data_IF_786031937588
#
_entry.id   IF_786031937588
#
_cell.length_a   1.000
_cell.length_b   1.000
_cell.length_c   1.000
_cell.angle_alpha   90.00
_cell.angle_beta   90.00
_cell.angle_gamma   90.00
#
_symmetry.space_group_name_H-M   'P 1'
#
loop_
_entity.id
_entity.type
_entity.pdbx_description
1 polymer ?
#
# COMPACT_ATOMS: atom_id res chain seq x y z
N UNK A 1 7.95 -42.40 -0.97
CA UNK A 1 6.47 -41.18 -0.68
C UNK A 1 6.43 -40.00 0.34
N UNK A 2 6.42 -40.62 1.86
CA UNK A 2 6.77 -39.25 2.96
C UNK A 2 6.91 -38.27 2.37
N UNK A 3 7.96 -38.11 1.98
CA UNK A 3 9.16 -36.49 1.37
C UNK A 3 7.73 -35.42 0.19
N UNK A 4 7.57 -36.78 -0.64
CA UNK A 4 7.05 -36.39 -1.91
C UNK A 4 5.72 -35.69 -1.39
N UNK A 5 4.68 -36.28 -0.62
CA UNK A 5 3.62 -35.70 -0.46
C UNK A 5 3.61 -34.11 0.75
N UNK A 6 4.40 -34.27 1.82
CA UNK A 6 4.78 -32.73 2.58
C UNK A 6 5.45 -31.62 1.23
N UNK A 7 6.24 -32.35 0.45
CA UNK A 7 6.88 -31.22 -0.43
C UNK A 7 6.00 -30.80 -1.58
N UNK A 8 4.51 -31.56 -1.75
CA UNK A 8 3.75 -31.45 -3.19
C UNK A 8 2.39 -30.51 -2.29
N UNK A 9 1.50 -31.45 -1.15
CA UNK A 9 0.70 -30.71 -0.63
C UNK A 9 0.79 -29.73 0.27
N UNK A 10 1.64 -29.34 0.87
CA UNK A 10 2.09 -28.03 1.69
C UNK A 10 2.30 -26.63 0.65
N UNK A 11 3.15 -26.85 -0.28
CA UNK A 11 2.97 -25.21 -1.42
C UNK A 11 2.03 -25.15 -1.72
N UNK A 12 1.31 -26.61 -2.16
CA UNK A 12 0.06 -26.05 -3.36
C UNK A 12 -0.87 -25.92 -2.44
N UNK A 13 -1.25 -25.81 -1.06
CA UNK A 13 -2.16 -25.45 -0.51
C UNK A 13 -1.83 -24.17 0.57
N UNK A 14 -0.66 -23.75 0.45
CA UNK A 14 -0.01 -22.59 0.44
C UNK A 14 -0.59 -21.53 -0.89
N UNK A 15 -0.19 -21.80 -1.83
CA UNK A 15 -0.22 -21.46 -3.23
C UNK A 15 -2.02 -21.52 -3.30
N UNK A 16 -2.65 -21.47 -2.94
CA UNK A 16 -4.27 -21.65 -3.20
C UNK A 16 -4.39 -20.65 -1.62
N UNK A 17 -4.33 -20.85 -0.64
CA UNK A 17 -4.50 -20.19 1.16
C UNK A 17 -3.86 -18.44 0.48
N UNK A 18 -2.88 -18.42 0.02
CA UNK A 18 -2.46 -16.98 0.62
C UNK A 18 -3.41 -16.04 -0.59
N UNK A 19 -3.39 -16.53 -1.75
CA UNK A 19 -4.47 -15.65 -2.61
C UNK A 19 -5.76 -15.72 -1.85
N UNK A 20 -6.52 -16.88 -1.22
CA UNK A 20 -7.55 -16.44 -0.85
C UNK A 20 -8.03 -15.42 0.52
N UNK A 21 -6.47 -15.29 1.43
CA UNK A 21 -6.16 -14.30 2.36
C UNK A 21 -6.51 -13.07 2.27
N UNK A 22 -5.53 -12.76 0.45
CA UNK A 22 -5.79 -11.81 -0.17
C UNK A 22 -6.88 -11.19 -0.44
N UNK A 23 -7.70 -12.12 -1.15
CA UNK A 23 -8.87 -11.84 -1.64
C UNK A 23 -9.82 -11.98 -0.06
N UNK A 24 -9.80 -12.29 0.82
CA UNK A 24 -11.15 -12.78 2.05
C UNK A 24 -11.28 -11.04 2.39
N UNK A 25 -10.44 -10.19 2.14
CA UNK A 25 -11.16 -8.77 2.70
C UNK A 25 -11.88 -7.88 1.37
N UNK A 26 -11.68 -8.16 0.24
CA UNK A 26 -12.13 -7.22 -1.07
C UNK A 26 -13.79 -8.43 -1.09
N UNK A 27 -13.63 -9.81 -0.97
CA UNK A 27 -14.94 -10.28 -0.64
C UNK A 27 -16.03 -10.08 0.72
N UNK A 28 -16.69 -8.73 0.29
CA UNK A 28 -17.61 -7.77 1.37
C UNK A 28 -18.88 -8.68 0.75
N UNK A 29 -19.68 -8.80 2.23
CA UNK A 29 -21.28 -9.27 2.26
C UNK A 29 -21.85 -10.02 1.90
N UNK A 30 -22.31 -11.38 2.53
CA UNK A 30 -23.05 -12.25 2.08
C UNK A 30 -22.95 -13.38 1.37
N UNK A 31 -21.93 -12.89 0.29
CA UNK A 31 -21.63 -14.11 -0.80
C UNK A 31 -21.16 -15.24 -0.36
N UNK A 32 -22.35 -15.95 -0.79
CA UNK A 32 -22.11 -17.80 -0.77
C UNK A 32 -20.30 -18.29 -1.00
N UNK A 33 -20.43 -17.67 -1.81
CA UNK A 33 -18.33 -17.67 -2.16
C UNK A 33 -17.46 -18.02 -1.14
N UNK A 34 -18.00 -16.69 -0.06
CA UNK A 34 -17.13 -16.87 0.92
C UNK A 34 -17.07 -17.96 2.08
N UNK A 35 -18.38 -18.69 1.94
CA UNK A 35 -18.35 -20.31 2.58
C UNK A 35 -17.58 -20.69 1.89
N UNK A 36 -17.58 -21.23 0.73
CA UNK A 36 -17.47 -22.13 -0.40
C UNK A 36 -15.80 -22.26 -0.25
N UNK A 37 -15.58 -20.97 0.13
CA UNK A 37 -13.95 -20.98 0.03
C UNK A 37 -13.25 -20.92 1.24
N UNK A 38 -13.80 -20.79 2.49
CA UNK A 38 -13.59 -21.57 3.70
C UNK A 38 -13.52 -23.04 4.09
N UNK A 39 -14.89 -23.55 3.44
CA UNK A 39 -14.88 -24.80 3.44
C UNK A 39 -14.21 -25.66 2.32
N UNK A 40 -13.46 -25.31 1.37
CA UNK A 40 -13.22 -26.02 0.24
C UNK A 40 -11.96 -27.18 0.98
N UNK A 41 -11.21 -26.69 1.50
CA UNK A 41 -10.47 -27.97 1.96
C UNK A 41 -11.01 -29.02 2.59
N UNK A 42 -12.34 -28.89 3.45
CA UNK A 42 -12.57 -30.04 4.14
C UNK A 42 -13.64 -30.96 3.17
N UNK A 43 -14.06 -30.31 1.96
CA UNK A 43 -14.50 -31.15 0.41
C UNK A 43 -13.35 -32.17 0.21
N UNK A 44 -12.13 -31.89 0.40
CA UNK A 44 -11.22 -32.45 -0.37
C UNK A 44 -10.75 -33.40 0.82
N UNK A 45 -10.83 -33.24 1.94
CA UNK A 45 -9.84 -34.15 2.88
C UNK A 45 -10.79 -35.86 3.08
N UNK A 46 -12.08 -36.19 2.77
CA UNK A 46 -12.86 -37.37 2.64
C UNK A 46 -11.60 -38.19 1.66
N UNK A 47 -11.36 -37.55 0.84
CA UNK A 47 -10.42 -38.12 -0.68
C UNK A 47 -8.95 -38.26 -0.03
N UNK A 48 -8.41 -38.39 1.22
CA UNK A 48 -7.04 -38.34 1.50
C UNK A 48 -6.86 -39.11 3.00
N UNK A 49 -5.97 -39.18 2.90
CA UNK A 49 -5.67 -39.82 4.65
C UNK A 49 -5.70 -39.40 5.37
N UNK A 50 -6.08 -39.59 6.82
CA UNK A 50 -5.97 -38.47 7.57
C UNK A 50 -5.33 -37.76 7.53
N UNK A 51 -4.06 -38.34 7.67
CA UNK A 51 -2.22 -37.60 7.95
C UNK A 51 -2.67 -36.53 6.75
N UNK A 52 -2.71 -36.44 5.90
CA UNK A 52 -3.04 -35.82 4.38
C UNK A 52 -3.67 -34.53 4.54
N UNK A 53 -4.94 -34.96 5.05
CA UNK A 53 -5.87 -34.21 5.61
C UNK A 53 -5.61 -33.01 6.53
N UNK A 54 -5.03 -33.35 7.75
CA UNK A 54 -4.61 -32.02 8.50
C UNK A 54 -3.25 -31.36 7.76
N UNK A 55 -2.51 -32.24 7.26
CA UNK A 55 -1.60 -31.35 6.74
C UNK A 55 -2.21 -30.36 5.47
N UNK A 56 -2.90 -30.93 4.77
CA UNK A 56 -3.66 -29.96 4.22
C UNK A 56 -4.18 -28.82 3.90
N UNK A 57 -5.25 -29.09 5.55
CA UNK A 57 -6.32 -28.02 6.18
C UNK A 57 -5.04 -26.66 7.28
N UNK A 58 -4.24 -27.57 7.60
CA UNK A 58 -3.06 -26.61 8.60
C UNK A 58 -2.47 -25.48 7.55
N UNK A 59 -1.90 -26.36 6.61
CA UNK A 59 -1.15 -24.96 5.24
C UNK A 59 -2.33 -24.28 4.62
N UNK A 60 -3.53 -24.70 4.51
CA UNK A 60 -4.30 -23.81 3.64
C UNK A 60 -4.55 -22.68 5.14
N UNK A 61 -5.07 -22.91 5.95
CA UNK A 61 -5.59 -22.03 7.19
C UNK A 61 -4.32 -21.07 7.14
N UNK A 62 -2.79 -21.53 7.57
CA UNK A 62 -1.84 -20.91 7.19
C UNK A 62 -1.53 -19.77 6.37
N UNK A 63 -1.77 -20.54 5.42
CA UNK A 63 -1.85 -19.56 4.23
C UNK A 63 -2.40 -18.66 3.91
N UNK A 64 -4.30 -18.86 4.26
CA UNK A 64 -5.30 -17.91 4.46
C UNK A 64 -4.91 -16.71 5.42
N UNK A 65 -4.15 -17.29 6.60
CA UNK A 65 -3.82 -16.04 7.73
C UNK A 65 -2.58 -15.06 7.12
N UNK A 66 -1.75 -15.97 6.66
CA UNK A 66 -0.11 -15.17 5.69
C UNK A 66 -0.96 -14.09 4.78
N UNK A 67 -1.99 -14.80 3.89
CA UNK A 67 -2.56 -13.71 3.13
C UNK A 67 -3.36 -12.63 3.31
N UNK A 68 -4.09 -12.71 4.22
CA UNK A 68 -5.01 -11.26 5.24
C UNK A 68 -4.42 -10.68 6.14
N UNK A 69 -2.58 -11.14 6.10
CA UNK A 69 -1.60 -10.51 7.04
C UNK A 69 -0.87 -9.56 6.27
N UNK A 70 -0.98 -9.89 4.83
CA UNK A 70 -0.43 -9.01 3.65
C UNK A 70 -0.71 -8.07 3.38
N UNK A 71 -2.41 -7.74 3.79
CA UNK A 71 -3.33 -6.66 3.24
C UNK A 71 -3.18 -5.51 4.17
N UNK A 72 -3.06 -4.40 4.28
CA UNK A 72 -3.24 -3.19 4.90
C UNK A 72 -4.78 -2.62 4.41
N UNK A 73 -5.24 -1.40 5.59
CA UNK A 73 -5.78 -0.15 4.71
C UNK A 73 -5.25 0.64 3.69
N UNK A 74 -5.43 0.51 2.46
CA UNK A 74 -4.84 2.10 1.55
C UNK A 74 -5.41 3.13 1.81
N UNK A 75 -4.51 4.25 1.99
CA UNK A 75 -4.72 5.70 1.33
C UNK A 75 -4.10 6.41 0.58
N UNK A 76 -4.69 6.87 -0.27
CA UNK A 76 -4.26 7.88 -1.65
C UNK A 76 -4.81 8.68 -1.80
N UNK A 77 -4.51 9.57 -2.83
CA UNK A 77 -5.47 11.36 -3.21
C UNK A 77 -4.74 11.56 -4.31
N UNK A 78 -5.74 12.83 -4.89
CA UNK A 78 -4.91 13.94 -5.73
C UNK A 78 -3.59 14.20 -5.07
N UNK A 79 -2.84 15.20 -5.90
CA UNK A 79 -1.75 15.78 -4.96
C UNK A 79 -2.65 17.45 -4.00
N UNK A 80 -2.30 17.37 -3.39
CA UNK A 80 -3.16 18.74 -2.72
C UNK A 80 -4.37 18.35 -2.21
N UNK A 81 -5.01 17.42 -2.35
CA UNK A 81 -6.25 17.05 -1.85
C UNK A 81 -6.13 16.78 -0.35
N UNK A 82 -5.05 16.76 0.66
CA UNK A 82 -5.09 17.25 2.41
C UNK A 82 -4.62 15.61 2.72
N UNK A 83 -4.26 14.83 1.87
CA UNK A 83 -4.05 13.52 2.22
C UNK A 83 -2.94 13.00 3.83
N UNK A 84 -2.14 14.36 3.54
CA UNK A 84 -1.06 14.11 5.02
C UNK A 84 -2.34 14.79 6.20
N UNK A 85 -2.73 15.78 5.69
CA UNK A 85 -4.03 15.94 7.30
C UNK A 85 -4.23 14.68 7.62
N UNK A 86 -4.75 13.90 6.51
CA UNK A 86 -5.99 12.68 6.83
C UNK A 86 -5.19 11.43 7.65
N UNK A 87 -3.76 11.05 6.86
CA UNK A 87 -2.76 10.30 7.48
C UNK A 87 -2.18 10.59 8.52
N UNK A 88 -2.17 12.33 9.55
CA UNK A 88 -2.09 12.31 10.93
C UNK A 88 -2.87 12.16 11.49
N UNK A 89 -4.25 12.37 11.06
CA UNK A 89 -5.61 12.22 12.07
C UNK A 89 -5.46 10.77 12.34
N UNK A 90 -5.48 9.70 11.10
CA UNK A 90 -5.25 8.57 11.44
C UNK A 90 -4.16 8.43 12.23
N UNK A 91 -3.08 8.67 12.59
CA UNK A 91 -2.37 8.47 13.27
C UNK A 91 -1.81 8.57 14.26
N UNK A 92 -2.80 10.21 15.11
CA UNK A 92 -3.17 10.37 16.57
C UNK A 92 -4.32 9.22 16.95
N UNK A 93 -4.89 8.52 15.69
CA UNK A 93 -6.17 7.76 16.53
C UNK A 93 -5.76 6.48 16.70
N UNK A 94 -4.32 6.35 16.57
CA UNK A 94 -4.16 4.65 17.10
C UNK A 94 -3.49 3.77 15.92
N UNK A 95 -3.76 4.45 14.95
CA UNK A 95 -3.48 3.93 13.40
C UNK A 95 -2.10 3.40 13.05
N UNK A 96 -1.48 2.85 12.76
CA UNK A 96 0.14 2.37 12.09
C UNK A 96 0.14 3.32 10.51
N UNK A 97 0.78 4.07 10.25
CA UNK A 97 1.07 5.08 9.17
C UNK A 97 2.50 4.09 8.45
N UNK A 98 2.66 3.71 7.56
CA UNK A 98 3.30 3.02 6.47
C UNK A 98 3.64 4.04 5.17
N UNK A 99 3.90 5.41 5.59
CA UNK A 99 4.55 6.19 4.44
C UNK A 99 5.07 5.94 3.11
N UNK A 100 4.89 5.56 2.19
CA UNK A 100 5.91 5.27 1.13
C UNK A 100 6.76 6.28 0.71
N UNK A 101 6.47 7.84 0.96
CA UNK A 101 7.37 8.84 0.38
C UNK A 101 8.43 8.98 1.45
N UNK A 102 8.57 8.28 3.02
CA UNK A 102 9.50 8.19 3.83
C UNK A 102 9.94 6.87 3.87
N UNK A 103 9.52 5.86 3.04
CA UNK A 103 10.50 4.55 2.98
C UNK A 103 11.03 4.62 1.49
N UNK A 104 10.80 5.47 0.40
CA UNK A 104 11.09 6.07 -0.72
C UNK A 104 12.72 6.60 -0.58
N UNK A 105 12.77 7.68 0.89
CA UNK A 105 13.89 8.53 0.92
C UNK A 105 14.87 7.20 2.44
N UNK A 106 14.36 6.59 2.46
CA UNK A 106 15.04 5.58 3.59
C UNK A 106 15.91 4.53 2.85
N UNK A 107 14.90 4.13 1.80
CA UNK A 107 15.64 2.88 0.72
C UNK A 107 16.60 3.30 0.09
N UNK A 108 16.94 4.75 0.19
CA UNK A 108 18.09 5.38 -1.20
C UNK A 108 19.38 5.61 0.30
N UNK A 109 19.28 5.78 1.54
CA UNK A 109 20.42 6.40 2.10
C UNK A 109 21.42 4.92 2.24
N UNK A 110 22.63 5.49 2.11
CA UNK A 110 23.91 4.46 2.20
C UNK A 110 23.64 3.26 2.78
N UNK A 111 24.60 2.33 1.87
CA UNK A 111 24.12 0.97 2.37
C UNK A 111 22.99 0.16 2.19
N UNK A 112 22.08 0.83 1.65
CA UNK A 112 20.53 0.13 1.33
C UNK A 112 20.92 -0.71 -0.42
N UNK A 113 20.26 -1.52 -0.91
CA UNK A 113 20.26 -1.85 -2.30
C UNK A 113 19.48 -0.73 -3.02
N UNK A 114 18.57 0.13 -2.80
CA UNK A 114 18.44 0.82 -3.67
C UNK A 114 19.19 2.11 -4.30
N UNK A 115 20.08 2.61 -3.22
CA UNK A 115 21.68 3.06 -3.17
C UNK A 115 22.83 2.26 -4.23
N UNK A 116 23.02 1.37 -3.92
CA UNK A 116 23.92 0.77 -4.73
C UNK A 116 23.25 1.16 -5.81
N UNK A 117 22.09 0.02 -5.96
CA UNK A 117 21.15 0.48 -7.99
C UNK A 117 21.62 1.93 -8.36
N UNK A 118 20.89 2.70 -8.11
CA UNK A 118 21.34 4.02 -7.91
C UNK A 118 22.62 4.23 -8.73
N UNK A 119 24.09 4.29 -7.90
CA UNK A 119 25.57 4.27 -7.98
C UNK A 119 25.37 3.69 -9.76
N UNK A 120 25.25 2.50 -9.25
CA UNK A 120 25.36 1.26 -11.17
C UNK A 120 25.31 2.06 -11.93
N UNK A 121 23.75 3.14 -12.13
CA UNK A 121 23.35 2.98 -13.13
C UNK A 121 23.48 4.92 -13.78
N UNK A 122 23.55 6.08 -12.47
CA UNK A 122 24.09 6.78 -12.96
C UNK A 122 25.16 7.54 -12.35
N UNK A 123 26.48 6.91 -11.49
CA UNK A 123 27.13 6.64 -11.35
C UNK A 123 27.30 7.43 -10.07
N UNK A 124 28.61 7.76 -9.50
CA UNK A 124 28.99 8.64 -8.17
C UNK A 124 28.89 10.48 -8.26
N UNK A 125 28.94 10.61 -9.28
CA UNK A 125 28.09 12.07 -9.79
C UNK A 125 26.27 12.55 -9.10
N UNK A 126 26.35 11.59 -9.18
CA UNK A 126 24.57 11.54 -8.16
C UNK A 126 25.00 11.90 -6.74
N UNK A 127 25.60 11.56 -6.34
CA UNK A 127 26.30 12.13 -5.04
C UNK A 127 26.78 13.22 -4.60
N UNK A 128 26.06 13.69 -3.30
CA UNK A 128 26.56 14.83 -2.10
C UNK A 128 28.16 14.05 -2.19
N UNK A 129 29.39 15.34 -2.14
CA UNK A 129 30.45 15.36 -2.56
C UNK A 129 30.94 15.41 -0.85
N UNK A 130 30.10 15.71 0.60
CA UNK A 130 30.44 15.67 1.44
C UNK A 130 30.19 14.42 2.49
N UNK A 131 29.48 13.64 2.15
CA UNK A 131 28.43 12.55 2.73
C UNK A 131 28.15 10.92 2.32
N UNK A 132 28.54 11.57 1.05
CA UNK A 132 28.14 10.43 -0.09
C UNK A 132 26.36 9.87 0.01
N UNK A 133 25.76 11.00 0.42
CA UNK A 133 24.17 10.61 0.11
C UNK A 133 23.98 11.18 -1.27
N UNK A 134 22.83 10.40 -1.73
CA UNK A 134 22.15 10.81 -3.17
C UNK A 134 22.10 12.28 -3.07
N UNK A 135 22.13 12.83 -3.93
CA UNK A 135 21.95 14.43 -4.55
C UNK A 135 20.72 14.60 -5.46
N UNK A 136 19.61 14.55 -4.57
CA UNK A 136 18.14 14.58 -5.26
C UNK A 136 18.08 15.87 -5.96
N UNK A 137 19.10 16.82 -6.31
CA UNK A 137 19.01 17.97 -7.67
C UNK A 137 19.41 17.42 -8.52
N UNK A 138 20.98 16.52 -8.50
CA UNK A 138 21.52 16.47 -9.38
C UNK A 138 20.56 15.40 -10.27
N UNK A 139 20.33 14.24 -9.50
CA UNK A 139 19.73 13.22 -9.99
C UNK A 139 18.43 13.55 -10.51
N UNK A 140 17.52 14.57 -9.89
CA UNK A 140 16.31 15.16 -10.68
C UNK A 140 16.84 15.74 -11.84
N UNK A 141 17.62 16.55 -11.99
CA UNK A 141 18.23 17.42 -12.95
C UNK A 141 18.15 16.33 -14.21
N UNK A 142 18.72 15.14 -13.72
CA UNK A 142 18.89 13.92 -14.91
C UNK A 142 17.53 13.30 -15.19
N UNK A 143 17.18 12.88 -14.83
CA UNK A 143 15.49 12.63 -14.68
C UNK A 143 14.40 13.11 -15.40
N UNK A 144 14.38 14.38 -14.90
CA UNK A 144 13.68 15.63 -15.29
C UNK A 144 13.10 15.55 -16.56
N UNK A 145 14.35 15.83 -17.59
CA UNK A 145 14.69 16.19 -18.71
C UNK A 145 14.45 14.51 -20.06
N UNK A 146 14.86 13.36 -18.78
CA UNK A 146 15.14 12.21 -20.19
C UNK A 146 13.81 11.21 -19.23
N UNK A 147 12.81 10.55 -20.02
CA UNK A 147 12.07 9.71 -19.73
C UNK A 147 12.32 8.62 -19.31
N UNK A 148 13.79 7.85 -20.28
CA UNK A 148 14.00 7.13 -20.15
C UNK A 148 14.97 6.71 -18.86
N UNK A 149 16.03 7.85 -18.51
CA UNK A 149 16.33 7.82 -17.12
C UNK A 149 15.66 7.70 -15.38
N UNK A 150 14.30 8.00 -15.86
CA UNK A 150 12.78 8.38 -15.50
C UNK A 150 12.91 6.61 -14.83
N UNK A 151 12.45 6.06 -16.23
CA UNK A 151 12.21 4.52 -15.94
C UNK A 151 13.21 3.73 -15.32
N UNK A 152 15.02 4.05 -15.50
CA UNK A 152 15.48 3.42 -14.71
C UNK A 152 15.44 3.39 -13.37
N UNK A 153 15.43 4.64 -13.01
CA UNK A 153 15.28 5.22 -11.73
C UNK A 153 13.96 4.59 -10.74
N UNK A 154 13.02 4.64 -11.57
CA UNK A 154 11.79 3.91 -10.74
C UNK A 154 11.93 2.21 -10.34
N UNK A 155 12.73 1.41 -11.96
CA UNK A 155 12.70 0.34 -11.43
C UNK A 155 13.74 -0.35 -10.75
N UNK A 156 14.73 0.75 -10.41
CA UNK A 156 16.06 0.79 -9.41
C UNK A 156 16.01 0.72 -8.08
N UNK A 157 14.36 1.48 -7.72
CA UNK A 157 13.69 1.93 -6.57
C UNK A 157 12.78 1.16 -6.32
N UNK A 158 11.69 0.81 -7.44
CA UNK A 158 10.33 0.38 -6.84
C UNK A 158 10.15 -1.32 -5.84
N UNK A 159 11.23 -2.13 -6.72
CA UNK A 159 11.32 -3.04 -6.06
C UNK A 159 11.47 -3.22 -4.45
N UNK A 160 12.69 -1.87 -4.14
CA UNK A 160 12.90 -2.07 -2.67
C UNK A 160 12.08 -1.11 -1.43
N UNK A 161 10.98 -0.06 -2.38
CA UNK A 161 10.26 0.32 -1.81
C UNK A 161 8.81 -0.51 -1.65
N UNK A 162 8.65 -1.32 -2.38
CA UNK A 162 7.82 -2.66 -2.41
C UNK A 162 7.87 -3.57 -0.96
N UNK A 163 8.87 -4.09 -1.20
CA UNK A 163 9.98 -4.58 -0.29
C UNK A 163 9.61 -4.09 1.26
N UNK A 164 10.05 -2.84 1.34
CA UNK A 164 10.19 -2.58 2.62
C UNK A 164 8.68 -2.09 3.42
N UNK A 165 8.15 -1.67 2.62
CA UNK A 165 6.54 -1.43 3.08
C UNK A 165 5.97 -2.83 3.52
N UNK A 166 6.24 -3.65 2.43
CA UNK A 166 5.87 -5.17 2.77
C UNK A 166 6.31 -5.73 4.11
N UNK A 167 7.51 -5.50 4.51
CA UNK A 167 8.51 -5.94 5.71
C UNK A 167 7.76 -5.38 6.73
N UNK A 168 7.54 -3.64 6.53
CA UNK A 168 7.10 -3.11 7.61
C UNK A 168 5.80 -3.77 7.77
N UNK A 169 4.51 -4.01 7.17
CA UNK A 169 3.18 -4.59 7.29
C UNK A 169 2.94 -5.45 7.75
N UNK A 170 4.03 -6.90 7.50
CA UNK A 170 4.36 -8.23 8.09
C UNK A 170 4.52 -7.99 9.40
N UNK A 171 5.61 -6.98 9.67
CA UNK A 171 5.67 -7.05 11.22
C UNK A 171 5.23 -6.37 11.63
N UNK A 172 4.30 -5.16 11.78
CA UNK A 172 2.93 -5.05 12.25
C UNK A 172 1.82 -5.71 12.28
N UNK A 173 1.80 -6.44 11.47
CA UNK A 173 0.37 -7.56 11.79
C UNK A 173 1.08 -8.78 12.25
N UNK A 174 1.72 -9.46 12.02
CA UNK A 174 2.33 -10.40 12.90
C UNK A 174 3.05 -10.58 14.31
N UNK A 175 3.96 -9.48 14.24
CA UNK A 175 4.78 -9.19 15.54
C UNK A 175 4.33 -8.83 16.48
N UNK A 176 3.39 -7.26 15.75
CA UNK A 176 3.06 -6.38 16.83
C UNK A 176 1.40 -6.33 16.72
N UNK A 177 1.01 -7.35 16.22
CA UNK A 177 -0.93 -7.66 16.37
C UNK A 177 -1.73 -6.72 15.88
N UNK A 178 -0.78 -5.55 14.87
CA UNK A 178 -1.94 -4.55 14.64
C UNK A 178 -2.77 -4.31 13.80
N UNK A 179 -3.66 -4.46 13.48
CA UNK A 179 -4.80 -4.30 12.59
C UNK A 179 -4.61 -3.35 11.92
N UNK A 180 -4.85 -2.06 12.25
CA UNK A 180 -4.88 -0.59 11.82
C UNK A 180 -3.66 -0.40 11.23
N UNK A 181 -3.06 -1.19 10.33
CA UNK A 181 -2.09 -0.55 9.59
C UNK A 181 -2.68 0.16 8.03
N UNK A 182 -1.99 0.95 8.07
CA UNK A 182 -2.37 1.86 6.59
C UNK A 182 -1.07 2.56 5.47
N UNK A 183 -1.43 1.93 4.76
CA UNK A 183 -0.30 2.00 3.68
C UNK A 183 -0.67 3.20 2.60
N UNK A 184 -0.22 4.59 3.44
CA UNK A 184 -0.08 5.85 2.38
C UNK A 184 1.14 5.75 1.47
N UNK A 185 -0.05 5.90 0.39
CA UNK A 185 0.88 6.17 -1.40
C UNK A 185 -0.04 6.88 -2.11
N UNK A 186 0.54 8.16 -2.58
CA UNK A 186 0.06 8.95 -3.35
C UNK A 186 -0.22 8.56 -4.84
N UNK A 187 0.32 7.35 -5.04
CA UNK A 187 0.93 6.26 -6.34
C UNK A 187 -0.18 5.46 -6.12
N UNK A 188 -0.69 4.89 -5.79
CA UNK A 188 -0.99 4.02 -4.94
C UNK A 188 -1.56 2.47 -6.24
N UNK A 189 -2.23 3.32 -6.88
CA UNK A 189 -2.89 2.66 -8.17
C UNK A 189 -2.14 2.65 -9.14
N UNK A 190 -1.34 4.04 -9.43
CA UNK A 190 -0.42 3.73 -10.44
C UNK A 190 0.57 3.21 -10.36
N UNK A 191 1.14 2.05 -9.30
CA UNK A 191 2.02 1.68 -9.04
C UNK A 191 1.28 -0.25 -9.62
N UNK A 192 0.23 -0.42 -9.85
CA UNK A 192 -0.70 -1.42 -10.09
C UNK A 192 -0.33 -2.66 -8.86
N UNK A 193 0.34 -2.48 -8.02
CA UNK A 193 0.82 -3.83 -6.78
C UNK A 193 0.02 -3.46 -5.86
N UNK A 194 0.32 -2.04 -5.51
CA UNK A 194 -0.17 -1.85 -4.55
C UNK A 194 -1.76 -2.37 -4.10
N UNK A 195 -2.37 -2.10 -4.96
CA UNK A 195 -3.57 -2.40 -5.24
C UNK A 195 -4.43 -3.47 -4.44
N UNK A 196 -3.85 -4.66 -4.64
CA UNK A 196 -3.73 -6.02 -4.86
C UNK A 196 -3.40 -6.37 -2.56
N UNK A 197 -2.95 -5.09 -2.09
CA UNK A 197 -2.32 -5.71 -1.28
C UNK A 197 -3.31 -3.87 0.43
N UNK A 198 -3.79 -3.46 -0.51
CA UNK A 198 -4.81 -2.65 0.24
C UNK A 198 -6.35 -2.93 0.00
N UNK A 199 -6.74 -3.38 1.15
CA UNK A 199 -8.24 -3.05 1.68
C UNK A 199 -8.96 -2.57 3.21
N UNK A 200 -9.60 -1.88 3.20
CA UNK A 200 -9.95 -0.96 2.11
C UNK A 200 -9.21 -0.09 1.70
N UNK A 201 -9.45 0.85 0.39
CA UNK A 201 -8.96 1.72 -0.10
C UNK A 201 -9.59 2.80 -0.07
N UNK A 202 -8.90 3.90 0.78
CA UNK A 202 -9.35 5.32 1.39
C UNK A 202 -9.12 6.24 0.03
N UNK A 203 -9.95 6.93 -0.81
CA UNK A 203 -9.30 8.22 -1.54
C UNK A 203 -9.71 9.16 -0.89
N UNK A 204 -8.52 10.13 -0.57
CA UNK A 204 -9.27 11.86 -0.27
C UNK A 204 -9.37 12.54 -1.85
N UNK A 205 -10.22 12.76 -1.29
CA UNK A 205 -10.25 13.86 -2.91
C UNK A 205 -11.00 15.41 -2.96
N UNK A 206 -10.88 16.76 -3.55
CA UNK A 206 -11.33 17.44 -4.03
C UNK A 206 -11.40 17.96 -5.20
N UNK A 207 -11.85 18.87 -5.39
CA UNK A 207 -12.26 19.86 -6.91
C UNK A 207 -11.19 20.46 -7.80
N UNK A 208 -11.29 20.10 -9.00
CA UNK A 208 -9.89 20.46 -9.62
C UNK A 208 -9.61 22.09 -9.17
N UNK A 209 -10.38 22.60 -8.72
CA UNK A 209 -10.44 24.15 -8.80
C UNK A 209 -9.71 24.53 -7.33
N UNK A 210 -10.07 23.55 -6.32
CA UNK A 210 -8.99 23.25 -5.10
C UNK A 210 -7.69 22.59 -4.84
N UNK A 211 -7.97 21.63 -6.19
CA UNK A 211 -6.40 21.23 -6.31
C UNK A 211 -5.23 22.15 -6.47
N UNK A 212 -5.86 23.03 -7.75
CA UNK A 212 -5.06 23.66 -8.47
C UNK A 212 -4.64 24.91 -7.50
N UNK A 213 -5.32 25.75 -6.82
CA UNK A 213 -5.51 26.45 -5.57
C UNK A 213 -4.47 26.41 -4.85
N UNK A 214 -4.54 25.25 -3.79
CA UNK A 214 -3.83 24.66 -2.86
C UNK A 214 -2.73 24.01 -3.21
N UNK A 215 -2.11 23.16 -4.34
CA UNK A 215 -1.23 23.38 -5.15
C UNK A 215 -0.28 24.72 -5.16
N UNK A 216 -0.48 25.51 -6.00
CA UNK A 216 -0.31 26.96 -6.63
C UNK A 216 0.28 27.61 -4.97
N UNK A 217 -0.67 27.67 -4.06
CA UNK A 217 -0.17 28.11 -2.47
C UNK A 217 0.89 27.29 -1.85
N UNK A 218 1.16 26.50 -2.09
CA UNK A 218 1.58 25.52 -1.07
C UNK A 218 3.44 25.71 -2.04
N UNK A 219 3.21 25.32 -3.24
CA UNK A 219 4.61 25.50 -4.13
C UNK A 219 5.44 26.56 -4.58
N UNK A 220 4.67 27.41 -4.69
CA UNK A 220 4.77 28.75 -5.03
C UNK A 220 4.94 29.07 -6.55
N UNK A 221 4.16 27.48 -7.75
CA UNK A 221 4.52 27.75 -9.12
C UNK A 221 3.15 27.90 -9.52
N UNK A 222 3.60 29.16 -10.85
CA UNK A 222 2.61 29.03 -12.14
C UNK A 222 1.36 28.20 -12.53
N UNK A 223 0.48 28.52 -13.01
CA UNK A 223 -0.65 27.73 -13.28
C UNK A 223 -0.50 26.83 -14.18
N UNK A 224 0.73 26.67 -15.26
CA UNK A 224 0.82 25.82 -16.29
C UNK A 224 1.72 24.62 -15.71
N UNK A 225 2.71 24.73 -15.22
CA UNK A 225 2.95 24.27 -14.07
C UNK A 225 3.01 23.40 -12.94
N UNK A 226 1.82 23.71 -12.52
CA UNK A 226 1.13 23.26 -11.52
C UNK A 226 -0.37 22.13 -12.29
N UNK A 227 -1.05 22.47 -13.37
CA UNK A 227 -1.71 22.06 -14.29
C UNK A 227 -0.68 20.75 -15.06
N UNK A 228 0.48 20.82 -15.30
CA UNK A 228 1.13 19.76 -15.95
C UNK A 228 1.56 18.57 -14.89
N UNK A 229 1.87 19.18 -13.55
CA UNK A 229 2.12 18.37 -12.57
C UNK A 229 0.73 17.60 -12.10
N UNK A 230 -0.43 17.80 -12.00
CA UNK A 230 -1.52 17.51 -11.88
C UNK A 230 -1.73 16.32 -13.01
N UNK A 231 -1.50 16.72 -14.29
CA UNK A 231 -1.88 15.89 -15.28
C UNK A 231 -0.60 14.91 -15.17
N UNK A 232 0.35 14.72 -15.11
CA UNK A 232 1.60 14.05 -14.70
C UNK A 232 0.97 12.30 -14.00
N UNK A 233 -0.42 12.70 -12.73
CA UNK A 233 -0.77 11.86 -12.14
C UNK A 233 -1.91 10.82 -12.71
N UNK A 234 -2.41 10.18 -12.38
CA UNK A 234 -3.44 9.33 -12.77
C UNK A 234 -4.63 10.33 -12.00
N UNK A 235 -5.65 10.30 -13.14
CA UNK A 235 -6.97 11.66 -12.68
C UNK A 235 -7.62 11.02 -11.20
N UNK A 236 -8.35 12.09 -10.66
CA UNK A 236 -8.56 12.00 -9.32
C UNK A 236 -10.14 10.80 -9.62
N UNK A 237 -10.86 11.46 -10.81
CA UNK A 237 -12.41 10.66 -10.92
C UNK A 237 -11.82 9.13 -11.14
N UNK A 238 -10.97 8.70 -11.33
CA UNK A 238 -10.61 7.44 -12.28
C UNK A 238 -9.73 6.65 -10.81
N UNK A 239 -9.14 7.59 -9.89
CA UNK A 239 -9.20 6.92 -8.46
C UNK A 239 -10.27 6.47 -7.87
N UNK A 240 -11.59 7.72 -8.17
CA UNK A 240 -12.49 7.80 -6.61
C UNK A 240 -13.15 6.60 -7.56
N UNK A 241 -13.59 6.20 -8.55
CA UNK A 241 -14.01 4.93 -8.69
C UNK A 241 -13.90 3.23 -8.78
N UNK A 242 -12.43 3.84 -8.29
CA UNK A 242 -11.60 2.23 -7.28
C UNK A 242 -12.03 2.48 -6.15
N UNK A 243 -12.13 3.65 -5.19
CA UNK A 243 -12.06 3.32 -4.01
C UNK A 243 -13.14 2.46 -3.45
N UNK A 244 -12.89 2.08 -2.21
CA UNK A 244 -13.31 1.29 -1.34
C UNK A 244 -14.59 2.39 -0.41
N UNK A 245 -13.63 3.67 0.28
CA UNK A 245 -14.11 4.77 0.53
C UNK A 245 -13.47 6.28 0.58
N UNK A 246 -14.41 7.40 0.45
CA UNK A 246 -14.00 8.29 0.00
C UNK A 246 -14.19 9.47 1.03
N UNK A 247 -13.48 10.36 1.08
CA UNK A 247 -13.05 11.65 1.61
C UNK A 247 -13.20 12.48 1.22
N UNK A 248 -14.09 13.49 1.14
CA UNK A 248 -14.11 14.68 0.27
C UNK A 248 -13.55 16.03 1.03
N UNK A 249 -12.47 16.34 0.46
CA UNK A 249 -11.79 17.64 1.20
C UNK A 249 -12.86 19.13 0.09
N UNK A 250 -13.53 19.58 -0.29
CA UNK A 250 -14.02 20.75 -0.48
C UNK A 250 -14.46 21.96 0.57
N UNK A 251 -14.49 21.23 2.25
CA UNK A 251 -14.75 22.44 2.81
C UNK A 251 -13.88 22.73 3.57
N UNK A 252 -14.21 22.97 4.67
CA UNK A 252 -13.45 23.75 5.83
C UNK A 252 -12.36 22.43 6.81
N UNK A 253 -11.64 22.83 7.27
CA UNK A 253 -10.64 21.79 8.10
C UNK A 253 -11.00 21.33 8.78
N UNK A 254 -12.08 21.80 9.55
CA UNK A 254 -13.08 20.64 10.88
C UNK A 254 -14.15 19.95 9.82
N UNK A 255 -14.32 20.13 8.45
CA UNK A 255 -15.44 19.49 7.72
C UNK A 255 -14.19 17.97 7.70
N UNK A 256 -13.02 18.36 7.09
CA UNK A 256 -12.10 16.95 6.49
C UNK A 256 -12.18 16.43 7.67
N UNK A 257 -12.08 17.57 8.83
CA UNK A 257 -11.53 16.33 10.71
C UNK A 257 -12.94 15.14 10.92
N UNK A 258 -14.10 16.23 10.65
CA UNK A 258 -14.81 15.00 11.05
C UNK A 258 -14.98 14.12 9.66
N UNK A 259 -14.65 14.20 8.31
CA UNK A 259 -15.32 12.67 7.27
C UNK A 259 -14.16 11.97 7.80
N UNK A 260 -12.85 12.43 8.01
CA UNK A 260 -11.65 11.76 8.24
C UNK A 260 -11.98 10.88 9.87
N UNK A 261 -12.30 11.29 10.44
CA UNK A 261 -13.07 10.07 11.92
C UNK A 261 -13.56 9.65 11.74
N UNK A 262 -14.93 9.73 10.86
CA UNK A 262 -15.93 9.37 10.18
C UNK A 262 -15.47 7.41 9.75
N UNK A 263 -14.54 7.84 8.87
CA UNK A 263 -14.59 7.08 7.46
C UNK A 263 -12.98 6.02 8.47
N UNK A 264 -12.01 6.57 9.08
CA UNK A 264 -11.35 6.05 9.72
C UNK A 264 -12.48 4.87 10.41
N UNK A 265 -13.41 5.26 11.33
CA UNK A 265 -14.28 4.25 12.14
C UNK A 265 -14.69 3.10 10.96
N UNK A 266 -14.84 3.64 9.90
CA UNK A 266 -15.56 2.60 8.86
C UNK A 266 -14.32 1.33 8.69
N UNK A 267 -13.00 2.06 8.06
CA UNK A 267 -12.02 1.67 7.95
C UNK A 267 -11.53 0.72 8.83
N UNK A 268 -12.01 1.06 10.42
CA UNK A 268 -11.68 -0.20 11.67
C UNK A 268 -12.35 -1.17 11.25
N UNK A 269 -13.67 -0.80 11.51
CA UNK A 269 -14.58 -1.64 11.31
C UNK A 269 -14.59 -2.48 10.39
N UNK A 270 -13.75 -2.33 8.72
CA UNK A 270 -13.69 -3.51 7.84
C UNK A 270 -12.87 -4.45 8.08
N UNK A 271 -11.51 -3.85 9.19
CA UNK A 271 -10.70 -5.13 9.19
C UNK A 271 -10.53 -5.02 10.58
N UNK A 272 -11.72 -4.86 10.87
CA UNK A 272 -11.86 -5.44 12.85
C UNK A 272 -10.91 -4.79 13.82
N UNK A 273 -10.72 -3.97 13.55
CA UNK A 273 -9.60 -3.31 14.33
C UNK A 273 -10.29 -1.50 14.91
N UNK A 274 -11.81 -2.10 15.69
CA UNK A 274 -12.62 -0.40 16.41
C UNK A 274 -12.09 -0.25 17.08
N UNK A 275 -11.36 -1.79 17.87
CA UNK A 275 -10.85 -1.48 19.56
C UNK A 275 -9.42 -0.68 19.49
N UNK A 276 -8.70 -1.18 18.37
CA UNK A 276 -7.40 -0.15 18.52
C UNK A 276 -7.52 1.60 18.35
N UNK A 277 -8.35 1.83 18.05
CA UNK A 277 -8.63 3.33 17.64
C UNK A 277 -8.61 3.83 19.14
N UNK A 278 -8.13 5.28 19.22
CA UNK A 278 -8.28 6.19 20.05
C UNK A 278 -8.94 7.71 19.61
N UNK A 279 -9.73 7.56 19.80
CA UNK A 279 -10.94 8.71 19.33
C UNK A 279 -11.47 9.27 20.38
#
# INVERSE_FOLDING_TARGET
>A
MQIIHLLVLTPLSLLVGVPLGLWKERLYKHSMKRWLLAISPFVLVPLLSLRDGVILTGSYFIGRLLGASLVGVGLTGGIATGKSTVSNVFRTAGAVIIDADVVAREIVLPGRGAYQEIIRYFGTEVLNDDDATINRAKLGAIIFNDPTQRKKLNAATHKYILYEMFKQLVYQRLVCRKRLVVLDAPLLFETNVLEYFCFPIIVVTCTETNELSRLMKRDHMKVEDAHKRIKSQMKLHEKVSKADLLIQNDGTLDDLLLHTRETLQRAAAFVGASHELQL
#
